data_IF_398822655265
#
_entry.id   IF_398822655265
#
_cell.length_a   1.000
_cell.length_b   1.000
_cell.length_c   1.000
_cell.angle_alpha   90.00
_cell.angle_beta   90.00
_cell.angle_gamma   90.00
#
_symmetry.space_group_name_H-M   'P 1'
#
loop_
_entity.id
_entity.type
_entity.pdbx_description
1 polymer ?
#
# COMPACT_ATOMS: atom_id res chain seq x y z
N UNK A 1 -17.52 71.87 -11.34
CA UNK A 1 -18.84 71.26 -11.42
C UNK A 1 -18.25 69.97 -11.57
N UNK A 2 -18.57 69.01 -10.85
CA UNK A 2 -18.38 68.07 -9.98
C UNK A 2 -18.96 66.72 -10.95
N UNK A 3 -18.08 65.60 -11.61
CA UNK A 3 -18.85 64.58 -12.44
C UNK A 3 -17.43 63.55 -11.40
N UNK A 4 -17.61 63.25 -9.87
CA UNK A 4 -16.84 62.04 -9.54
C UNK A 4 -17.47 60.50 -9.78
N UNK A 5 -16.68 59.90 -10.53
CA UNK A 5 -16.94 58.43 -11.46
C UNK A 5 -16.52 57.67 -10.13
N UNK A 6 -17.88 56.91 -9.68
CA UNK A 6 -17.61 56.00 -9.02
C UNK A 6 -17.19 54.61 -9.81
N UNK A 7 -15.86 54.56 -9.69
CA UNK A 7 -14.77 53.31 -9.85
C UNK A 7 -14.36 52.70 -9.19
N UNK A 8 -14.86 51.81 -8.69
CA UNK A 8 -14.29 50.89 -7.51
C UNK A 8 -15.19 49.23 -7.27
N UNK A 9 -15.24 48.51 -7.73
CA UNK A 9 -15.88 47.44 -7.53
C UNK A 9 -15.45 45.91 -8.23
N UNK A 10 -14.97 46.15 -8.85
CA UNK A 10 -14.26 44.92 -9.62
C UNK A 10 -12.82 44.14 -9.75
N UNK A 11 -11.90 44.68 -8.57
CA UNK A 11 -11.01 44.27 -8.18
C UNK A 11 -10.57 43.10 -7.40
N UNK A 12 -11.98 43.14 -6.20
CA UNK A 12 -11.85 41.95 -5.20
C UNK A 12 -12.26 40.79 -5.49
N UNK A 13 -13.09 40.32 -6.58
CA UNK A 13 -13.96 39.46 -7.09
C UNK A 13 -12.11 39.04 -8.15
N UNK A 14 -12.18 39.34 -8.91
CA UNK A 14 -11.44 39.06 -9.82
C UNK A 14 -9.95 38.05 -8.97
N UNK A 15 -9.45 39.11 -8.07
CA UNK A 15 -8.56 38.71 -6.69
C UNK A 15 -8.64 37.51 -6.14
N UNK A 16 -10.52 37.57 -6.17
CA UNK A 16 -10.43 36.16 -5.10
C UNK A 16 -10.72 34.99 -6.06
N UNK A 17 -11.08 35.25 -7.25
CA UNK A 17 -11.78 33.81 -8.44
C UNK A 17 -9.71 33.40 -8.91
N UNK A 18 -8.60 34.51 -8.85
CA UNK A 18 -7.38 34.38 -9.19
C UNK A 18 -6.81 33.66 -7.85
N UNK A 19 -7.37 33.70 -6.71
CA UNK A 19 -6.84 32.55 -5.59
C UNK A 19 -7.27 31.30 -5.21
N UNK A 20 -8.79 31.34 -5.56
CA UNK A 20 -9.09 30.64 -5.84
C UNK A 20 -9.08 29.04 -6.56
N UNK A 21 -8.23 29.89 -8.29
CA UNK A 21 -8.18 29.17 -9.11
C UNK A 21 -6.77 28.72 -8.75
N UNK A 22 -5.73 29.79 -7.75
CA UNK A 22 -4.07 29.18 -7.68
C UNK A 22 -4.19 27.95 -6.85
N UNK A 23 -5.46 28.38 -5.41
CA UNK A 23 -5.63 26.74 -4.67
C UNK A 23 -6.15 25.91 -5.49
N UNK A 24 -6.86 25.36 -6.21
CA UNK A 24 -7.24 24.20 -7.30
C UNK A 24 -6.00 23.50 -8.33
N UNK A 25 -5.21 23.95 -8.54
CA UNK A 25 -3.93 24.20 -9.19
C UNK A 25 -3.20 23.21 -8.11
N UNK A 26 -2.72 23.91 -6.94
CA UNK A 26 -1.68 22.76 -6.14
C UNK A 26 -2.31 21.74 -5.83
N UNK A 27 -3.95 21.37 -5.84
CA UNK A 27 -4.25 19.91 -5.01
C UNK A 27 -3.69 19.13 -6.54
N UNK A 28 -3.12 18.74 -7.90
CA UNK A 28 -2.96 18.68 -8.69
C UNK A 28 -1.47 18.30 -9.23
N UNK A 29 -0.27 18.60 -7.82
CA UNK A 29 0.64 18.44 -8.10
C UNK A 29 1.38 16.50 -7.25
N UNK A 30 0.70 16.02 -6.14
CA UNK A 30 0.55 14.89 -5.84
C UNK A 30 0.80 13.91 -6.36
N UNK A 31 1.36 13.62 -7.75
CA UNK A 31 2.06 11.79 -8.23
C UNK A 31 2.30 11.00 -7.22
N UNK A 32 1.32 10.86 -6.48
CA UNK A 32 1.69 10.12 -6.10
C UNK A 32 -0.03 8.80 -5.71
N UNK A 33 -0.14 8.31 -6.71
CA UNK A 33 -1.57 7.57 -6.73
C UNK A 33 -1.67 6.56 -5.51
N UNK A 34 -1.43 6.68 -4.26
CA UNK A 34 -1.98 6.05 -3.27
C UNK A 34 -3.24 5.38 -3.13
N UNK A 35 -3.49 4.14 -4.04
CA UNK A 35 -4.73 3.50 -3.70
C UNK A 35 -5.07 2.83 -2.51
N UNK A 36 -5.32 3.60 -1.53
CA UNK A 36 -6.11 3.46 -0.34
C UNK A 36 -7.32 2.56 -0.72
N UNK A 37 -7.34 1.72 -0.57
CA UNK A 37 -8.70 0.55 -0.72
C UNK A 37 -9.29 0.06 0.67
N UNK A 38 -10.15 0.83 1.21
CA UNK A 38 -10.84 0.86 2.02
C UNK A 38 -10.46 0.66 3.54
N UNK A 39 -11.73 1.91 4.28
CA UNK A 39 -11.65 1.16 5.55
C UNK A 39 -11.85 -0.11 6.25
N UNK A 40 -10.59 -0.38 7.60
CA UNK A 40 -10.34 -1.27 7.65
C UNK A 40 -9.61 -2.39 7.71
N UNK A 41 -8.70 -2.38 6.42
CA UNK A 41 -7.91 -3.15 6.48
C UNK A 41 -6.12 -2.54 6.37
N UNK A 42 -5.21 -2.54 6.99
CA UNK A 42 -3.59 -1.67 6.97
C UNK A 42 -3.91 -1.39 5.23
N UNK A 43 -3.27 0.26 5.01
CA UNK A 43 -3.33 0.67 3.74
C UNK A 43 -2.22 -0.76 3.13
N UNK A 44 -2.65 -0.76 1.78
CA UNK A 44 -1.87 -1.79 0.90
C UNK A 44 -1.32 -0.63 -0.16
N UNK A 45 -0.26 -1.31 -0.65
CA UNK A 45 0.70 -0.20 -1.44
C UNK A 45 1.57 -1.49 -2.72
N UNK A 46 1.52 -0.91 -3.93
CA UNK A 46 2.36 -1.92 -4.94
C UNK A 46 3.54 -0.40 -5.13
N UNK A 47 4.24 -1.06 -5.12
CA UNK A 47 5.66 -0.46 -5.34
C UNK A 47 6.73 -0.87 -5.84
N UNK A 48 7.24 -0.69 -7.42
CA UNK A 48 8.87 -1.22 -7.62
C UNK A 48 8.69 -2.81 -7.79
N UNK A 49 7.17 -3.48 -8.09
CA UNK A 49 7.11 -5.31 -7.89
C UNK A 49 6.95 -5.54 -6.73
N UNK A 50 6.69 -4.67 -5.39
CA UNK A 50 6.69 -5.17 -4.06
C UNK A 50 5.44 -4.89 -3.32
N UNK A 51 4.62 -5.66 -3.37
CA UNK A 51 3.04 -5.58 -2.34
C UNK A 51 3.46 -5.58 -1.01
N UNK A 52 3.12 -4.19 -0.17
CA UNK A 52 3.20 -3.83 1.06
C UNK A 52 1.41 -3.50 1.64
N UNK A 53 1.49 -4.16 2.73
CA UNK A 53 1.11 -4.17 3.60
C UNK A 53 1.11 -4.25 5.34
N UNK A 54 -0.12 -3.52 6.03
CA UNK A 54 -0.14 -3.62 7.33
C UNK A 54 -1.08 -4.50 7.87
N UNK A 55 -0.54 -5.76 8.96
CA UNK A 55 -1.70 -6.60 9.63
C UNK A 55 -1.43 -6.52 10.90
N UNK A 56 -2.96 -6.34 11.60
CA UNK A 56 -3.22 -6.35 12.86
C UNK A 56 -3.10 -7.54 13.50
N UNK A 57 -1.95 -7.79 13.57
CA UNK A 57 -1.64 -9.15 14.07
C UNK A 57 -0.40 -8.98 14.73
N UNK A 58 0.19 -10.25 15.27
CA UNK A 58 1.26 -10.39 15.93
C UNK A 58 2.11 -11.43 15.04
N UNK A 59 3.51 -10.88 14.99
CA UNK A 59 4.28 -12.03 13.75
C UNK A 59 4.05 -12.98 13.65
N UNK A 60 4.19 -13.80 14.71
CA UNK A 60 3.96 -15.35 15.21
C UNK A 60 3.02 -15.77 14.48
N UNK A 61 1.58 -14.92 14.61
CA UNK A 61 0.45 -15.18 14.01
C UNK A 61 0.78 -14.90 12.54
N UNK A 62 0.96 -13.65 11.92
CA UNK A 62 1.27 -13.38 10.46
C UNK A 62 1.91 -14.75 9.88
N UNK A 63 3.17 -15.34 10.36
CA UNK A 63 3.83 -16.04 9.94
C UNK A 63 3.05 -16.98 9.58
N UNK A 64 2.36 -17.76 10.61
CA UNK A 64 1.51 -18.79 10.94
C UNK A 64 0.21 -18.51 9.23
N UNK A 65 -0.03 -17.86 9.35
CA UNK A 65 -0.80 -17.19 8.04
C UNK A 65 -0.26 -17.30 7.14
N UNK A 66 0.64 -16.67 6.77
CA UNK A 66 1.12 -17.10 5.88
C UNK A 66 1.60 -18.88 4.93
N UNK A 67 2.42 -19.45 5.92
CA UNK A 67 2.40 -20.45 5.99
C UNK A 67 1.41 -21.12 5.50
N UNK A 68 0.24 -21.02 5.79
CA UNK A 68 -0.89 -21.75 5.99
C UNK A 68 -1.43 -21.11 4.17
N UNK A 69 -1.28 -19.75 4.30
CA UNK A 69 -1.32 -19.38 2.45
C UNK A 69 -0.87 -19.74 1.47
N UNK A 70 1.09 -19.94 1.75
CA UNK A 70 1.50 -20.79 0.99
C UNK A 70 0.73 -22.32 0.52
N UNK A 71 0.72 -23.13 1.37
CA UNK A 71 -0.39 -24.08 1.38
C UNK A 71 -0.97 -23.88 0.53
N UNK A 72 -2.21 -23.59 1.16
CA UNK A 72 -3.65 -23.62 0.18
C UNK A 72 -3.72 -22.90 -1.27
N UNK A 73 -2.76 -22.37 -1.77
CA UNK A 73 -2.18 -21.50 -2.73
C UNK A 73 -1.31 -23.11 -3.48
N UNK A 74 -1.22 -23.77 -3.02
CA UNK A 74 -0.11 -24.94 -3.65
C UNK A 74 1.75 -25.01 -4.02
N UNK A 75 1.60 -23.59 -3.47
CA UNK A 75 3.27 -23.17 -3.69
C UNK A 75 4.28 -24.08 -3.19
N UNK A 76 4.89 -24.48 -3.48
CA UNK A 76 6.20 -24.91 -3.14
C UNK A 76 7.02 -24.40 -1.93
N UNK A 77 6.76 -24.74 -1.05
CA UNK A 77 7.80 -23.94 0.06
C UNK A 77 9.48 -24.15 0.36
N UNK A 78 10.43 -23.17 -0.01
CA UNK A 78 11.58 -23.34 -0.01
C UNK A 78 12.49 -23.15 0.98
N UNK A 79 12.12 -21.80 1.57
CA UNK A 79 12.44 -21.72 3.09
C UNK A 79 12.25 -21.27 4.06
N UNK A 80 12.17 -20.99 5.22
CA UNK A 80 11.46 -19.80 6.81
C UNK A 80 12.69 -19.78 7.50
N UNK A 81 12.98 -18.32 7.67
CA UNK A 81 13.88 -17.86 8.21
C UNK A 81 12.91 -17.14 9.12
N UNK A 82 13.34 -16.66 11.01
CA UNK A 82 12.32 -15.99 11.85
C UNK A 82 13.46 -15.91 12.87
N UNK A 83 13.35 -14.42 12.93
CA UNK A 83 13.77 -14.07 14.39
C UNK A 83 12.60 -13.43 15.65
N UNK A 84 13.11 -12.47 16.63
CA UNK A 84 12.41 -11.94 17.16
C UNK A 84 11.26 -10.73 16.84
N UNK A 85 12.04 -9.74 15.42
CA UNK A 85 11.50 -9.18 14.73
C UNK A 85 10.83 -9.32 12.96
N UNK A 86 11.70 -10.26 12.67
CA UNK A 86 11.35 -10.52 11.29
C UNK A 86 11.27 -11.82 11.02
N UNK A 87 10.69 -12.24 9.79
CA UNK A 87 10.65 -13.57 9.31
C UNK A 87 10.43 -13.68 7.83
N UNK A 88 11.47 -14.54 7.15
CA UNK A 88 11.48 -13.98 5.80
C UNK A 88 10.89 -15.51 5.32
N UNK A 89 9.60 -15.75 4.42
CA UNK A 89 9.26 -17.03 3.72
C UNK A 89 9.55 -17.07 2.40
N UNK A 90 9.65 -18.12 1.70
CA UNK A 90 10.63 -18.09 0.38
C UNK A 90 9.46 -19.87 0.09
N UNK A 91 8.76 -18.85 -1.30
CA UNK A 91 8.01 -20.19 -1.98
C UNK A 91 8.22 -20.22 -3.23
N UNK A 92 7.93 -20.90 -4.47
CA UNK A 92 7.83 -20.79 -5.75
C UNK A 92 6.63 -21.43 -6.23
N UNK A 93 6.18 -20.93 -7.37
CA UNK A 93 4.74 -21.12 -7.89
C UNK A 93 5.11 -22.46 -8.80
N UNK A 94 4.33 -22.87 -9.26
CA UNK A 94 3.90 -23.88 -10.29
C UNK A 94 5.30 -23.52 -11.69
N UNK A 95 5.21 -22.32 -12.20
CA UNK A 95 6.08 -21.88 -13.18
C UNK A 95 7.57 -21.67 -12.72
N UNK A 96 7.96 -22.03 -11.74
CA UNK A 96 9.44 -21.67 -10.94
C UNK A 96 9.60 -20.68 -10.27
N UNK A 97 8.45 -19.46 -11.11
CA UNK A 97 8.68 -17.90 -10.29
C UNK A 97 9.13 -17.98 -8.78
N UNK A 98 9.73 -16.93 -8.19
CA UNK A 98 10.22 -17.15 -6.70
C UNK A 98 9.43 -16.09 -5.97
N UNK A 99 8.58 -16.54 -4.90
CA UNK A 99 7.76 -15.75 -3.94
C UNK A 99 8.97 -15.31 -3.32
N UNK A 100 8.62 -13.88 -2.27
CA UNK A 100 9.02 -13.85 -1.26
C UNK A 100 8.69 -13.07 -0.50
N UNK A 101 8.06 -13.30 1.11
CA UNK A 101 7.18 -13.00 1.88
C UNK A 101 7.98 -12.28 2.98
N UNK A 102 8.46 -10.92 3.28
CA UNK A 102 9.09 -10.64 4.26
C UNK A 102 7.78 -9.74 5.56
N UNK A 103 8.20 -10.34 6.52
CA UNK A 103 7.57 -10.08 7.64
C UNK A 103 8.25 -8.72 8.82
N UNK A 104 7.74 -7.92 9.16
CA UNK A 104 8.48 -7.32 10.20
C UNK A 104 7.49 -6.51 11.19
N UNK A 105 7.46 -7.34 12.54
CA UNK A 105 7.46 -6.54 13.80
C UNK A 105 6.93 -5.21 13.77
N UNK A 106 6.49 -4.65 13.77
CA UNK A 106 6.15 -3.52 13.92
C UNK A 106 5.37 -2.80 15.26
N UNK A 107 4.84 -3.31 16.16
CA UNK A 107 4.25 -3.62 17.13
C UNK A 107 3.69 -4.63 17.47
N UNK A 108 3.46 -4.95 19.08
CA UNK A 108 3.14 -6.42 19.47
C UNK A 108 2.07 -7.27 18.85
N UNK A 109 0.84 -6.39 18.25
CA UNK A 109 -0.06 -6.76 17.34
C UNK A 109 -0.05 -6.10 16.09
N UNK A 110 0.95 -5.69 15.30
CA UNK A 110 1.41 -5.30 14.48
C UNK A 110 2.03 -5.72 13.38
N UNK A 111 1.90 -6.17 12.33
CA UNK A 111 3.12 -6.98 11.59
C UNK A 111 3.01 -6.09 10.11
N UNK A 112 4.03 -5.40 9.68
CA UNK A 112 4.28 -5.14 8.19
C UNK A 112 4.13 -6.36 7.27
N UNK A 113 3.63 -6.53 6.15
CA UNK A 113 4.08 -7.63 5.22
C UNK A 113 4.31 -7.11 3.92
N UNK A 114 5.81 -7.55 3.42
CA UNK A 114 6.25 -7.20 2.36
C UNK A 114 6.40 -8.62 0.99
N UNK A 115 5.45 -8.93 0.08
CA UNK A 115 5.47 -9.63 -1.08
C UNK A 115 5.80 -9.33 -2.17
N UNK A 116 6.82 -9.95 -2.91
CA UNK A 116 7.34 -9.65 -4.21
C UNK A 116 7.38 -11.33 -4.85
N UNK A 117 6.71 -11.32 -6.30
CA UNK A 117 6.44 -12.39 -7.04
C UNK A 117 6.96 -11.93 -8.59
N UNK A 118 9.01 -13.23 -8.47
CA UNK A 118 9.44 -12.62 -9.66
C UNK A 118 9.94 -11.74 -9.35
N UNK A 119 11.13 -11.63 -10.19
CA UNK A 119 11.93 -10.47 -10.97
C UNK A 119 11.37 -9.66 -10.73
N UNK A 120 10.40 -9.03 -11.61
CA UNK A 120 9.82 -7.60 -11.91
C UNK A 120 8.66 -7.44 -10.87
N UNK A 121 7.84 -7.90 -9.99
CA UNK A 121 7.36 -8.21 -9.60
C UNK A 121 5.78 -8.68 -10.01
N UNK A 122 4.63 -9.56 -9.65
CA UNK A 122 3.48 -10.05 -9.78
C UNK A 122 2.37 -9.38 -9.24
N UNK A 123 1.72 -8.09 -9.58
CA UNK A 123 0.45 -7.43 -8.72
C UNK A 123 -0.52 -8.53 -8.36
N UNK A 124 -0.69 -9.25 -9.65
CA UNK A 124 -2.16 -9.97 -9.37
C UNK A 124 -1.42 -11.23 -8.18
N UNK A 125 -0.60 -12.31 -8.24
CA UNK A 125 -0.24 -12.91 -7.55
C UNK A 125 0.34 -12.44 -6.03
N UNK A 126 0.46 -11.09 -5.89
CA UNK A 126 1.28 -10.61 -4.52
C UNK A 126 -0.25 -10.53 -3.86
N UNK A 127 -1.52 -9.60 -4.99
CA UNK A 127 -2.94 -9.84 -3.92
C UNK A 127 -3.15 -10.92 -3.62
N UNK A 128 -3.26 -11.71 -4.21
CA UNK A 128 -3.99 -13.10 -4.04
C UNK A 128 -3.50 -13.59 -2.77
N UNK A 129 -2.19 -13.82 -3.06
CA UNK A 129 -1.07 -14.56 -1.42
C UNK A 129 -1.79 -13.17 -0.17
N UNK A 130 -1.42 -12.26 -0.31
CA UNK A 130 -2.40 -11.20 0.68
C UNK A 130 -3.35 -10.97 1.04
N UNK A 131 -4.35 -11.61 0.35
CA UNK A 131 -6.05 -11.88 0.90
C UNK A 131 -5.97 -13.30 1.21
N UNK A 132 -5.37 -14.35 0.39
CA UNK A 132 -4.91 -15.90 1.44
C UNK A 132 -4.54 -15.54 2.83
N UNK A 133 -3.66 -14.68 3.37
CA UNK A 133 -3.06 -14.47 4.29
C UNK A 133 -3.89 -13.61 5.23
N UNK A 134 -4.66 -13.05 4.74
CA UNK A 134 -5.91 -12.12 5.82
C UNK A 134 -6.96 -13.33 5.88
N UNK A 135 -7.38 -14.15 5.49
CA UNK A 135 -8.41 -15.38 5.44
C UNK A 135 -7.77 -16.50 7.00
N UNK A 136 -6.39 -16.21 6.90
CA UNK A 136 -5.64 -17.32 7.68
C UNK A 136 -5.49 -16.68 8.97
N UNK A 137 -5.68 -15.52 9.12
CA UNK A 137 -5.39 -14.56 10.73
C UNK A 137 -6.74 -14.68 11.50
#
# INVERSE_FOLDING_TARGET
MQMMSNMNSTPSLLRVVALVAFALAAVFQSGCVVAAVGAGAGAVAYIRGELEATLDRSLNDAVKASDRAIKQLEFAKVSEKKDALTANLVARTAQDKKIEIDLAKVGDTVTKVKIRVGVFGDEAVSMAILEKIKQNL
#
